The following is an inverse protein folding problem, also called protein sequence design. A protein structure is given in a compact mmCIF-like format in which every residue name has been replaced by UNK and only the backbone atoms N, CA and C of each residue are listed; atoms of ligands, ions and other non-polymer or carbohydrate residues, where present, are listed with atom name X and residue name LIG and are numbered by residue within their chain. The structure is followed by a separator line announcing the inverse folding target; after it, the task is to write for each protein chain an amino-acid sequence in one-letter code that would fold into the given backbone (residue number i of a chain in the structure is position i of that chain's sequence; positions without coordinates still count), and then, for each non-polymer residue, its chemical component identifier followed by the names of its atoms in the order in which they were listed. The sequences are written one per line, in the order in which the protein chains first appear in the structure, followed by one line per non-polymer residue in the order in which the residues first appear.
data_IF_118153459114
#
_entry.id   IF_118153459114
#
_cell.length_a   1.000
_cell.length_b   1.000
_cell.length_c   1.000
_cell.angle_alpha   90.00
_cell.angle_beta   90.00
_cell.angle_gamma   90.00
#
_symmetry.space_group_name_H-M   'P 1'
#
loop_
_entity.id
_entity.type
_entity.pdbx_description
1 polymer ?
#
# COMPACT_ATOMS: atom_id res chain seq x y z
N UNK A 1 15.89 -7.19 15.81
CA UNK A 1 15.44 -5.88 15.42
C UNK A 1 14.75 -5.96 13.84
N UNK A 2 13.91 -5.58 13.91
CA UNK A 2 13.24 -5.25 12.38
C UNK A 2 13.21 -4.04 12.16
N UNK A 3 13.93 -3.15 11.48
CA UNK A 3 13.70 -1.73 10.69
C UNK A 3 13.60 -1.67 9.29
N UNK A 4 12.21 -0.87 9.18
CA UNK A 4 11.93 -0.50 7.93
C UNK A 4 11.86 0.68 7.43
N UNK A 5 12.66 1.05 6.06
CA UNK A 5 12.48 2.66 5.44
C UNK A 5 11.53 2.73 4.45
N UNK A 6 10.86 3.46 4.09
CA UNK A 6 10.51 3.45 3.01
C UNK A 6 10.05 4.79 2.76
N UNK A 7 10.07 5.51 1.26
CA UNK A 7 9.16 6.67 0.49
C UNK A 7 7.80 6.74 1.20
N UNK A 8 7.48 8.16 1.53
CA UNK A 8 6.06 7.73 2.41
C UNK A 8 5.37 9.89 1.08
N UNK A 9 6.42 9.97 0.40
CA UNK A 9 5.92 11.06 -0.84
C UNK A 9 7.14 11.48 -1.40
N UNK A 10 6.33 12.12 -2.78
CA UNK A 10 7.62 12.21 -3.86
C UNK A 10 7.01 13.24 -4.37
N UNK A 11 8.01 14.56 -4.72
CA UNK A 11 7.18 15.61 -5.36
C UNK A 11 5.98 16.34 -4.42
N UNK A 12 5.50 16.14 -3.10
CA UNK A 12 4.25 16.36 -3.07
C UNK A 12 2.93 15.51 -2.96
N UNK A 13 3.59 14.02 -3.87
CA UNK A 13 2.37 13.51 -3.77
C UNK A 13 2.53 11.88 -3.12
N UNK A 14 1.82 11.58 -2.85
CA UNK A 14 1.58 10.17 -2.02
C UNK A 14 2.22 8.91 -2.81
N UNK A 15 2.76 8.31 -2.16
CA UNK A 15 3.89 6.98 -2.85
C UNK A 15 3.52 5.94 -2.30
N UNK A 16 3.03 4.83 -2.77
CA UNK A 16 2.13 3.48 -2.63
C UNK A 16 2.94 2.34 -3.12
N UNK A 17 3.37 1.17 -1.97
CA UNK A 17 4.40 -0.21 -2.72
C UNK A 17 2.73 -0.99 -2.80
N UNK A 18 2.64 -1.62 -3.82
CA UNK A 18 1.68 -2.48 -3.89
C UNK A 18 2.63 -3.69 -3.81
N UNK A 19 2.21 -4.98 -3.10
CA UNK A 19 3.43 -5.80 -3.07
C UNK A 19 2.10 -7.57 -3.03
N UNK A 20 2.47 -8.77 -3.59
CA UNK A 20 1.88 -9.32 -4.19
C UNK A 20 1.52 -10.61 -2.95
N UNK A 21 2.39 -10.31 -2.32
CA UNK A 21 2.03 -10.70 -0.59
C UNK A 21 1.07 -10.02 0.05
N UNK A 22 -0.13 -10.61 0.55
CA UNK A 22 -0.74 -9.88 1.55
C UNK A 22 -0.13 -9.52 3.04
N UNK A 23 -0.53 -8.39 3.55
CA UNK A 23 0.28 -7.88 4.23
C UNK A 23 1.60 -7.24 4.20
N UNK A 24 2.11 -6.90 2.84
CA UNK A 24 3.35 -6.46 2.54
C UNK A 24 2.60 -5.22 1.59
N UNK A 25 1.53 -4.55 1.27
CA UNK A 25 1.15 -3.42 0.99
C UNK A 25 1.36 -2.15 1.69
N UNK A 26 1.77 -1.40 1.16
CA UNK A 26 2.31 -0.45 2.52
C UNK A 26 2.19 0.99 2.00
N UNK A 27 0.84 1.36 2.45
CA UNK A 27 0.78 3.08 1.92
C UNK A 27 0.28 3.48 3.23
N UNK A 28 0.55 5.05 3.11
CA UNK A 28 -0.20 6.42 4.05
C UNK A 28 -2.21 6.29 4.09
N UNK A 29 -2.24 6.20 2.82
CA UNK A 29 -3.74 6.66 2.22
C UNK A 29 -3.51 5.43 1.63
N UNK A 30 -5.43 4.84 2.14
CA UNK A 30 -5.74 3.63 1.92
C UNK A 30 -6.92 3.60 -0.09
N UNK A 31 -7.55 5.15 0.21
CA UNK A 31 -8.08 5.19 -0.92
C UNK A 31 -7.17 5.53 -2.10
N UNK A 32 -6.12 6.28 -1.90
CA UNK A 32 -5.24 6.00 -3.32
C UNK A 32 -4.29 4.49 -3.66
N UNK A 33 -4.80 3.40 -2.93
CA UNK A 33 -4.33 2.43 -2.95
C UNK A 33 -5.27 1.72 -4.05
N UNK A 34 -6.61 1.76 -3.28
CA UNK A 34 -7.53 1.28 -4.08
C UNK A 34 -7.67 1.36 -5.58
N UNK A 35 -7.45 3.36 -5.81
CA UNK A 35 -7.11 4.07 -6.82
C UNK A 35 -6.21 2.87 -8.11
N UNK A 36 -4.90 2.77 -7.39
CA UNK A 36 -3.97 2.26 -7.29
C UNK A 36 -4.29 1.03 -8.40
N UNK A 37 -4.71 0.36 -7.43
CA UNK A 37 -5.15 -1.08 -7.50
C UNK A 37 -6.15 -1.42 -8.88
N UNK A 38 -6.85 -0.80 -8.79
CA UNK A 38 -8.05 -0.15 -10.26
C UNK A 38 -7.24 0.24 -11.13
N UNK A 39 -6.42 1.09 -11.06
CA UNK A 39 -5.66 1.55 -12.77
C UNK A 39 -4.94 0.18 -13.02
N UNK A 40 -3.94 -0.48 -12.04
CA UNK A 40 -2.74 -1.58 -12.64
C UNK A 40 -3.87 -3.18 -12.73
N UNK A 41 -5.10 -2.83 -12.64
CA UNK A 41 -5.87 -4.15 -12.30
C UNK A 41 -5.07 -5.27 -11.49
N UNK A 42 -5.02 -4.66 -10.29
CA UNK A 42 -3.89 -5.42 -9.11
C UNK A 42 -5.08 -6.99 -8.48
N UNK A 43 -5.68 -7.97 -8.06
CA UNK A 43 -6.13 -8.55 -7.59
C UNK A 43 -6.38 -7.93 -6.17
N UNK A 44 -7.67 -8.09 -5.43
CA UNK A 44 -7.98 -7.36 -4.06
C UNK A 44 -7.64 -8.67 -3.06
N UNK A 45 -6.17 -8.88 -2.79
CA UNK A 45 -5.48 -9.52 -1.67
C UNK A 45 -6.57 -8.96 -0.84
N UNK A 46 -7.20 -10.40 0.29
CA UNK A 46 -7.68 -9.77 1.29
C UNK A 46 -6.53 -8.63 2.58
N UNK A 47 -6.47 -7.86 2.56
CA UNK A 47 -5.93 -6.75 3.38
C UNK A 47 -6.29 -7.58 4.91
N UNK A 48 -4.95 -8.02 5.75
CA UNK A 48 -5.18 -8.64 7.01
C UNK A 48 -6.11 -7.05 7.84
N UNK A 49 -7.40 -7.90 7.96
CA UNK A 49 -8.25 -6.39 8.91
C UNK A 49 -7.54 -6.13 9.82
N UNK A 50 -7.81 -4.56 9.92
CA UNK A 50 -7.25 -3.73 11.01
C UNK A 50 -7.93 -4.09 12.65
N UNK A 51 -7.22 -5.18 13.34
CA UNK A 51 -7.94 -5.05 14.43
C UNK A 51 -7.99 -3.68 15.14
N UNK A 52 -9.82 -2.87 15.10
CA UNK A 52 -9.64 -2.16 15.71
C UNK A 52 -9.17 -1.29 17.30
#
# INVERSE_FOLDING_TARGET
MNMVLKMTACAGQAVAKISDEPGKTQCKDPNFVAYLRHVFKVPDLPSPAKPA
#
